data_IF_617404134762
#
_entry.id   IF_617404134762
#
_cell.length_a   1.000
_cell.length_b   1.000
_cell.length_c   1.000
_cell.angle_alpha   90.00
_cell.angle_beta   90.00
_cell.angle_gamma   90.00
#
_symmetry.space_group_name_H-M   'P 1'
#
loop_
_entity.id
_entity.type
_entity.pdbx_description
1 polymer ?
#
# COMPACT_ATOMS: atom_id res chain seq x y z
N UNK A 1 -27.93 21.48 8.28
CA UNK A 1 -26.81 21.18 8.59
C UNK A 1 -26.01 21.63 7.70
N UNK A 2 -24.84 22.68 8.70
CA UNK A 2 -24.24 23.52 7.82
C UNK A 2 -22.64 22.42 7.04
N UNK A 3 -22.58 23.54 5.75
CA UNK A 3 -21.51 22.40 5.33
C UNK A 3 -19.90 22.80 5.41
N UNK A 4 -19.35 22.07 5.54
CA UNK A 4 -18.15 21.90 6.45
C UNK A 4 -17.37 21.44 4.71
N UNK A 5 -17.21 22.80 4.26
CA UNK A 5 -15.89 23.27 3.04
C UNK A 5 -14.79 22.76 3.76
N UNK A 6 -13.89 22.19 3.09
CA UNK A 6 -12.69 22.18 2.33
C UNK A 6 -12.15 22.26 1.05
N UNK A 7 -12.03 23.75 1.30
CA UNK A 7 -11.76 23.60 -0.60
C UNK A 7 -10.81 23.50 -1.27
N UNK A 8 -11.53 22.95 -2.28
CA UNK A 8 -10.86 22.74 -3.86
C UNK A 8 -11.70 21.89 -4.86
N UNK A 9 -12.07 22.22 -5.28
CA UNK A 9 -13.30 22.74 -6.80
C UNK A 9 -14.26 21.28 -6.16
N UNK A 10 -15.70 21.74 -6.32
CA UNK A 10 -16.67 20.99 -5.85
C UNK A 10 -16.59 19.23 -7.21
N UNK A 11 -15.64 18.95 -6.62
CA UNK A 11 -15.73 17.02 -6.86
C UNK A 11 -17.24 16.44 -6.71
N UNK A 12 -17.73 15.79 -7.55
CA UNK A 12 -18.72 14.84 -8.02
C UNK A 12 -18.65 13.37 -6.89
N UNK A 13 -19.63 12.97 -6.44
CA UNK A 13 -19.98 11.54 -5.35
C UNK A 13 -19.02 11.17 -5.81
N UNK A 14 -18.77 10.33 -7.54
CA UNK A 14 -18.41 9.51 -7.84
C UNK A 14 -16.47 9.82 -7.86
N UNK A 15 -15.93 11.18 -8.11
CA UNK A 15 -14.73 11.71 -8.12
C UNK A 15 -13.95 11.36 -6.53
N UNK A 16 -15.29 11.65 -5.38
CA UNK A 16 -14.84 11.93 -4.50
C UNK A 16 -14.54 10.41 -4.11
N UNK A 17 -15.41 9.16 -4.44
CA UNK A 17 -14.67 7.71 -4.45
C UNK A 17 -14.35 6.95 -5.12
N UNK A 18 -13.64 7.81 -6.20
CA UNK A 18 -12.27 7.55 -7.14
C UNK A 18 -11.21 8.24 -6.24
N UNK A 19 -11.07 9.28 -5.56
CA UNK A 19 -10.12 9.76 -4.87
C UNK A 19 -9.70 8.56 -3.63
N UNK A 20 -10.36 8.23 -2.99
CA UNK A 20 -10.75 8.02 -1.57
C UNK A 20 -10.44 5.97 -1.83
N UNK A 21 -10.54 5.68 -3.33
CA UNK A 21 -10.11 4.50 -3.62
C UNK A 21 -8.62 4.36 -3.80
N UNK A 22 -8.29 5.43 -4.38
CA UNK A 22 -6.80 6.11 -4.64
C UNK A 22 -6.42 5.84 -3.55
N UNK A 23 -6.54 7.21 -2.82
CA UNK A 23 -5.86 7.38 -1.19
C UNK A 23 -5.52 5.91 -0.26
N UNK A 24 -7.07 4.62 -0.53
CA UNK A 24 -6.46 3.89 0.45
C UNK A 24 -5.55 2.54 -0.31
N UNK A 25 -5.47 2.50 -1.78
CA UNK A 25 -4.53 1.89 -2.04
C UNK A 25 -3.11 2.39 -1.70
N UNK A 26 -2.85 3.95 -1.76
CA UNK A 26 -1.46 4.04 -1.43
C UNK A 26 -1.50 4.44 -0.25
N UNK A 27 -2.21 4.21 0.62
CA UNK A 27 -1.87 3.89 1.93
C UNK A 27 -1.22 2.31 2.50
N UNK A 28 -1.96 1.02 1.79
CA UNK A 28 -1.15 0.24 2.00
C UNK A 28 0.17 -0.05 1.37
N UNK A 29 0.22 0.66 -0.01
CA UNK A 29 1.01 0.47 -0.60
C UNK A 29 2.62 1.02 0.35
N UNK A 30 2.44 2.44 1.09
CA UNK A 30 2.99 2.66 2.29
C UNK A 30 3.51 1.60 3.38
N UNK A 31 2.00 1.40 3.64
CA UNK A 31 2.66 0.12 4.91
C UNK A 31 3.28 -1.16 4.07
N UNK A 32 3.29 -1.78 3.02
CA UNK A 32 3.72 -2.63 2.35
C UNK A 32 5.53 -2.03 2.24
N UNK A 33 5.50 -1.00 1.81
CA UNK A 33 7.17 -0.19 1.63
C UNK A 33 7.86 -0.15 2.51
N UNK A 34 7.11 0.11 4.15
CA UNK A 34 7.87 0.62 5.16
C UNK A 34 7.92 -0.80 5.59
N UNK A 35 6.76 -1.47 5.51
CA UNK A 35 7.35 -2.97 6.25
C UNK A 35 8.69 -3.96 5.51
N UNK A 36 8.82 -3.46 4.11
CA UNK A 36 10.13 -3.77 2.98
C UNK A 36 11.39 -3.38 3.50
N UNK A 37 11.40 -2.31 5.14
CA UNK A 37 12.26 -1.62 5.22
C UNK A 37 12.81 -0.42 3.77
N UNK A 38 11.27 -0.20 3.35
CA UNK A 38 12.37 0.22 1.75
C UNK A 38 11.82 2.09 2.08
N UNK A 39 11.03 2.29 3.23
CA UNK A 39 10.94 3.91 3.83
C UNK A 39 11.11 3.94 4.75
N UNK A 40 11.37 4.76 5.50
CA UNK A 40 11.75 5.20 7.05
C UNK A 40 10.25 5.34 7.62
N UNK A 41 10.59 5.09 8.45
CA UNK A 41 8.61 5.11 9.59
C UNK A 41 9.06 6.58 10.27
N UNK A 42 7.80 7.61 9.50
CA UNK A 42 8.11 9.15 10.04
C UNK A 42 7.60 9.04 11.58
N UNK A 43 7.11 8.12 12.20
CA UNK A 43 6.97 8.67 13.51
C UNK A 43 8.12 8.16 14.73
N UNK A 44 9.15 7.12 14.65
CA UNK A 44 10.19 6.65 15.04
C UNK A 44 11.46 7.14 14.28
N UNK A 45 11.61 7.68 13.16
CA UNK A 45 13.02 7.58 12.49
C UNK A 45 13.68 7.10 11.73
N UNK A 46 13.00 5.64 12.09
CA UNK A 46 13.80 4.05 12.58
C UNK A 46 12.85 2.94 10.66
N UNK A 47 14.17 2.60 9.92
CA UNK A 47 13.77 1.63 8.98
C UNK A 47 13.78 0.41 9.66
N UNK A 48 12.81 0.23 10.14
CA UNK A 48 12.59 -1.12 10.87
C UNK A 48 12.01 -1.92 10.01
N UNK A 49 12.40 -3.78 9.63
CA UNK A 49 11.70 -4.30 8.80
C UNK A 49 10.97 -5.15 9.18
N UNK A 50 9.42 -5.22 8.66
CA UNK A 50 8.57 -6.15 9.61
C UNK A 50 8.01 -6.64 8.13
N UNK A 51 8.59 -7.60 7.54
CA UNK A 51 7.57 -8.64 6.66
C UNK A 51 6.80 -9.21 6.67
N UNK A 52 5.95 -8.89 7.74
CA UNK A 52 4.58 -9.63 8.15
C UNK A 52 3.21 -8.69 8.07
N UNK A 53 4.21 -7.32 8.52
CA UNK A 53 2.74 -6.38 8.01
C UNK A 53 3.34 -5.74 6.61
N UNK A 54 4.04 -6.06 6.04
CA UNK A 54 4.25 -5.78 4.58
C UNK A 54 3.51 -6.79 3.74
N UNK A 55 3.29 -8.27 3.87
CA UNK A 55 2.68 -9.13 3.74
C UNK A 55 0.87 -8.87 3.80
N UNK A 56 0.34 -8.35 4.76
CA UNK A 56 -0.83 -7.93 5.45
C UNK A 56 -1.21 -7.08 4.27
N UNK A 57 -0.70 -5.89 3.99
CA UNK A 57 -0.78 -4.76 3.26
C UNK A 57 -0.84 -5.26 1.72
N UNK A 58 0.17 -6.44 1.42
CA UNK A 58 -0.51 -6.77 0.08
C UNK A 58 -1.46 -7.84 -0.13
N UNK A 59 -1.59 -8.35 0.80
CA UNK A 59 -2.93 -9.06 0.68
C UNK A 59 -4.10 -8.25 0.67
N UNK A 60 -4.14 -7.44 1.31
CA UNK A 60 -5.08 -6.70 1.75
C UNK A 60 -5.56 -5.96 0.35
N UNK A 61 -4.73 -5.46 -0.50
CA UNK A 61 -4.90 -4.91 -1.39
C UNK A 61 -5.20 -5.88 -2.85
N UNK A 62 -4.81 -7.38 -2.53
CA UNK A 62 -5.01 -8.69 -3.81
C UNK A 62 -6.61 -8.50 -3.17
N UNK A 63 -7.12 -8.68 -2.14
CA UNK A 63 -8.31 -8.77 -1.06
C UNK A 63 -9.34 -7.48 -2.15
N UNK A 64 -8.91 -6.39 -1.88
CA UNK A 64 -9.40 -5.38 -2.89
C UNK A 64 -9.74 -5.61 -4.37
N UNK A 65 -8.61 -5.96 -4.70
CA UNK A 65 -8.67 -6.14 -6.45
C UNK A 65 -9.84 -7.32 -6.79
N UNK A 66 -9.67 -8.67 -6.08
CA UNK A 66 -10.78 -9.55 -6.38
C UNK A 66 -12.15 -9.24 -5.73
N UNK A 67 -12.55 -8.47 -4.56
CA UNK A 67 -13.67 -7.99 -4.19
C UNK A 67 -14.45 -6.63 -5.28
N UNK A 68 -13.64 -5.96 -5.50
CA UNK A 68 -14.04 -4.81 -6.78
C UNK A 68 -13.71 -5.11 -8.43
N UNK A 69 -13.76 -6.18 -8.60
CA UNK A 69 -13.52 -7.01 -10.17
C UNK A 69 -15.24 -6.29 -10.89
N UNK A 70 -14.88 -5.96 -11.68
CA UNK A 70 -15.45 -5.28 -12.62
C UNK A 70 -16.64 -3.77 -12.06
N UNK A 71 -15.75 -3.26 -11.02
CA UNK A 71 -16.90 -2.45 -10.40
C UNK A 71 -15.76 -0.84 -10.29
N UNK A 72 -14.64 -1.08 -11.11
CA UNK A 72 -13.91 -0.22 -10.57
C UNK A 72 -13.43 0.21 -12.21
N UNK A 73 -13.22 1.48 -12.29
CA UNK A 73 -12.94 2.58 -13.23
C UNK A 73 -11.16 1.74 -14.07
N UNK A 74 -11.31 1.73 -15.56
CA UNK A 74 -10.37 1.23 -16.03
C UNK A 74 -8.64 1.97 -15.28
N UNK A 75 -8.74 2.90 -14.77
CA UNK A 75 -7.92 4.01 -14.33
C UNK A 75 -7.50 3.55 -13.31
N UNK A 76 -8.26 3.59 -12.37
CA UNK A 76 -8.00 2.85 -11.30
C UNK A 76 -7.57 1.25 -11.11
N UNK A 77 -8.43 0.65 -11.77
CA UNK A 77 -7.69 -0.99 -11.80
C UNK A 77 -6.72 -0.86 -12.39
N UNK A 78 -6.14 -0.25 -13.13
CA UNK A 78 -4.93 -0.03 -13.40
C UNK A 78 -3.73 0.12 -12.39
N UNK A 79 -4.19 1.52 -11.78
CA UNK A 79 -3.13 1.84 -10.89
C UNK A 79 -2.90 0.40 -9.44
N UNK A 80 -4.35 -0.27 -9.40
CA UNK A 80 -4.53 -1.21 -8.10
C UNK A 80 -3.18 -2.36 -8.87
N UNK A 81 -3.63 -2.75 -10.09
CA UNK A 81 -2.28 -3.80 -10.69
C UNK A 81 -1.20 -3.37 -10.76
N UNK A 82 -0.81 -2.19 -10.70
CA UNK A 82 0.61 -1.75 -11.52
C UNK A 82 1.48 -1.38 -9.63
N UNK A 83 0.33 -1.27 -8.46
CA UNK A 83 0.62 -1.41 -7.47
C UNK A 83 0.85 -2.44 -7.00
N UNK A 84 0.10 -3.34 -7.03
CA UNK A 84 0.27 -4.88 -6.27
C UNK A 84 1.83 -5.39 -7.48
N UNK A 85 1.95 -5.40 -8.72
CA UNK A 85 2.69 -6.11 -9.43
C UNK A 85 4.52 -5.37 -8.89
N UNK A 86 4.04 -4.30 -8.70
CA UNK A 86 5.74 -3.36 -8.04
C UNK A 86 5.87 -4.03 -6.45
N UNK A 87 4.83 -3.85 -5.89
CA UNK A 87 4.85 -4.68 -4.33
C UNK A 87 5.55 -6.13 -3.97
N UNK A 88 4.48 -6.88 -5.26
CA UNK A 88 4.82 -8.36 -5.39
C UNK A 88 6.47 -8.74 -5.49
N UNK A 89 7.02 -8.18 -6.75
CA UNK A 89 7.93 -7.66 -7.20
C UNK A 89 9.16 -7.59 -5.79
N UNK A 90 9.18 -6.24 -5.01
CA UNK A 90 9.90 -6.03 -3.84
C UNK A 90 9.87 -6.75 -2.85
N UNK A 91 8.52 -7.33 -2.36
CA UNK A 91 8.72 -7.89 -1.53
C UNK A 91 9.38 -9.58 -1.75
N UNK A 92 9.12 -9.83 -2.91
CA UNK A 92 10.09 -11.34 -3.28
C UNK A 92 11.54 -10.95 -3.14
N UNK A 93 12.11 -9.91 -3.44
CA UNK A 93 13.84 -9.21 -3.90
C UNK A 93 13.71 -9.70 -1.88
N UNK A 94 13.28 -8.82 -1.55
CA UNK A 94 14.16 -8.44 0.17
C UNK A 94 13.22 -9.98 0.97
N UNK A 95 12.05 -10.73 0.61
CA UNK A 95 12.11 -12.31 1.14
C UNK A 95 13.16 -13.02 0.83
N UNK A 96 13.71 -13.06 -0.24
CA UNK A 96 15.41 -13.77 -0.71
C UNK A 96 16.11 -13.35 0.12
N UNK A 97 16.74 -12.14 0.48
CA UNK A 97 17.33 -11.58 1.34
C UNK A 97 17.28 -12.28 2.63
N UNK A 98 16.27 -12.70 3.37
CA UNK A 98 15.79 -12.77 4.75
C UNK A 98 16.42 -14.49 4.77
N UNK A 99 16.16 -15.34 3.83
CA UNK A 99 16.81 -16.33 3.89
C UNK A 99 18.55 -16.79 3.59
N UNK A 100 19.11 -15.71 3.29
CA UNK A 100 20.21 -15.66 2.89
C UNK A 100 20.95 -15.15 4.37
N UNK A 101 20.77 -14.68 5.49
CA UNK A 101 21.44 -14.27 6.57
C UNK A 101 21.45 -15.32 7.70
N UNK A 102 22.73 -16.22 7.68
CA UNK A 102 23.31 -17.59 8.46
C UNK A 102 23.42 -16.24 9.77
N UNK A 103 22.60 -16.71 11.19
CA UNK A 103 23.03 -15.90 12.06
C UNK A 103 23.98 -14.96 12.62
N UNK A 104 23.35 -13.60 13.25
CA UNK A 104 24.35 -12.89 13.78
C UNK A 104 23.57 -11.22 14.37
N UNK A 105 22.91 -12.15 15.64
CA UNK A 105 23.51 -11.22 17.03
C UNK A 105 22.66 -11.87 17.94
N UNK A 106 23.50 -12.36 18.65
CA UNK A 106 23.53 -12.52 19.92
C UNK A 106 24.44 -11.61 20.59
N UNK A 107 24.03 -10.35 21.13
CA UNK A 107 24.58 -9.59 22.41
C UNK A 107 23.66 -9.32 23.34
#
# INVERSE_FOLDING_TARGET
MDKTNYNGDNLSEDEQQQLLFMMLVQQHQQIAMMGMGKLENPQTGSTERDLKSAKFAIDTLLMLEEFTEGNLPDQLKSYLTETLNNLRMNYADEKEKDSEEPGGQEE
#
